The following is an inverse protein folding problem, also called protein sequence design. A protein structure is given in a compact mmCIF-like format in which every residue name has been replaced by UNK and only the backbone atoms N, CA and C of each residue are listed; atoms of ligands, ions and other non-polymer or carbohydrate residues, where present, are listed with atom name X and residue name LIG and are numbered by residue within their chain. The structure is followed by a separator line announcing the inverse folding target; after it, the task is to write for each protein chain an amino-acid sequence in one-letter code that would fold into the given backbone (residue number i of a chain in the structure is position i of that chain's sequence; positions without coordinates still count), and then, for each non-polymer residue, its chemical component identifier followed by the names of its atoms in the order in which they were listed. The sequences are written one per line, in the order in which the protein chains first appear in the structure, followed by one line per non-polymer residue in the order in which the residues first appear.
data_IF_820322198418
#
_entry.id   IF_820322198418
#
_cell.length_a   1.000
_cell.length_b   1.000
_cell.length_c   1.000
_cell.angle_alpha   90.00
_cell.angle_beta   90.00
_cell.angle_gamma   90.00
#
_symmetry.space_group_name_H-M   'P 1'
#
loop_
_entity.id
_entity.type
_entity.pdbx_description
1 polymer ?
#
# COMPACT_ATOMS: atom_id res chain seq x y z
N UNK A 1 -7.92 4.64 24.36
CA UNK A 1 -6.69 5.68 23.86
C UNK A 1 -5.43 4.73 23.29
N UNK A 2 -5.22 4.45 22.76
CA UNK A 2 -4.28 3.61 21.75
C UNK A 2 -2.78 4.40 21.38
N UNK A 3 -2.34 4.34 20.86
CA UNK A 3 -0.50 4.55 20.98
C UNK A 3 -0.75 6.21 20.21
N UNK A 4 -2.16 6.92 20.25
CA UNK A 4 -1.98 8.06 20.00
C UNK A 4 -1.48 8.95 21.21
N UNK A 5 -1.20 8.29 22.24
CA UNK A 5 -1.29 9.06 23.84
C UNK A 5 0.47 9.53 23.51
N UNK A 6 1.21 8.55 22.77
CA UNK A 6 2.55 8.52 22.53
C UNK A 6 3.02 9.56 21.93
N UNK A 7 4.04 9.91 22.26
CA UNK A 7 4.64 11.24 21.23
C UNK A 7 5.86 11.66 20.91
N UNK A 8 6.62 11.71 19.85
CA UNK A 8 8.15 11.45 19.67
C UNK A 8 8.74 12.80 19.15
N UNK A 9 9.20 13.50 20.06
CA UNK A 9 9.76 14.73 19.75
C UNK A 9 10.86 14.62 18.53
N UNK A 10 11.16 15.84 17.58
CA UNK A 10 11.23 16.45 15.97
C UNK A 10 12.74 15.69 16.34
N UNK A 11 13.73 16.08 17.70
CA UNK A 11 15.17 15.28 17.27
C UNK A 11 15.41 13.96 18.36
N UNK A 12 14.18 13.66 18.77
CA UNK A 12 14.34 11.93 18.78
C UNK A 12 13.98 11.40 17.08
N UNK A 13 12.69 12.28 16.81
CA UNK A 13 12.77 11.17 15.16
C UNK A 13 13.65 11.41 14.22
N UNK A 14 14.49 12.41 14.25
CA UNK A 14 15.97 12.66 13.44
C UNK A 14 17.11 11.72 14.19
N UNK A 15 16.98 11.93 15.38
CA UNK A 15 18.09 10.75 16.22
C UNK A 15 17.65 8.95 15.33
N UNK A 16 16.11 8.71 15.38
CA UNK A 16 15.81 7.52 15.36
C UNK A 16 16.07 7.01 13.48
N UNK A 17 15.40 8.48 12.59
CA UNK A 17 15.90 8.44 11.39
C UNK A 17 17.43 8.44 10.80
N UNK A 18 18.37 8.53 11.55
CA UNK A 18 19.44 8.75 11.14
C UNK A 18 20.66 7.50 11.28
N UNK A 19 20.14 6.99 12.65
CA UNK A 19 20.80 5.35 13.10
C UNK A 19 20.18 4.54 12.58
N UNK A 20 18.74 4.68 11.87
CA UNK A 20 17.79 3.36 11.38
C UNK A 20 18.75 2.10 10.99
N UNK A 21 19.61 2.41 9.36
CA UNK A 21 20.69 1.37 9.14
C UNK A 21 21.43 0.71 10.17
N UNK A 22 22.32 1.22 11.49
CA UNK A 22 22.67 0.87 12.35
C UNK A 22 21.98 0.04 13.27
N UNK A 23 20.61 0.11 13.46
CA UNK A 23 19.44 -0.39 13.89
C UNK A 23 19.53 -1.67 13.08
N UNK A 24 19.02 -1.91 12.18
CA UNK A 24 18.51 -2.97 11.17
C UNK A 24 20.21 -3.76 11.22
N UNK A 25 21.12 -2.94 10.70
CA UNK A 25 22.71 -3.83 10.89
C UNK A 25 22.91 -4.92 12.27
N UNK A 26 22.68 -3.84 13.63
CA UNK A 26 22.31 -4.71 14.85
C UNK A 26 21.70 -5.78 14.90
N UNK A 27 20.52 -5.20 14.69
CA UNK A 27 19.73 -6.51 14.54
C UNK A 27 20.00 -7.70 13.77
N UNK A 28 20.34 -7.34 12.22
CA UNK A 28 20.42 -8.67 11.21
C UNK A 28 21.36 -9.43 12.37
N UNK A 29 22.90 -9.14 12.80
CA UNK A 29 23.75 -9.22 13.30
C UNK A 29 23.14 -10.72 14.40
N UNK A 30 22.83 -9.64 15.83
CA UNK A 30 21.95 -10.44 16.72
C UNK A 30 20.96 -11.95 16.66
N UNK A 31 20.07 -11.48 15.28
CA UNK A 31 19.31 -12.67 14.94
C UNK A 31 20.03 -13.75 14.18
N UNK A 32 21.52 -13.36 13.46
CA UNK A 32 22.01 -14.64 12.66
C UNK A 32 22.52 -15.55 13.25
N UNK A 33 22.76 -15.44 14.30
CA UNK A 33 23.04 -16.44 15.46
C UNK A 33 22.68 -17.88 14.97
N UNK A 34 23.69 -19.01 14.80
CA UNK A 34 23.31 -20.02 13.94
C UNK A 34 22.71 -20.76 14.61
N UNK A 35 22.82 -21.31 15.98
CA UNK A 35 22.56 -22.36 16.90
C UNK A 35 20.78 -22.43 17.39
N UNK A 36 20.14 -21.17 17.52
CA UNK A 36 19.09 -21.23 17.06
C UNK A 36 17.40 -20.62 15.76
N UNK A 37 19.09 -19.78 15.17
CA UNK A 37 17.92 -19.04 13.55
C UNK A 37 17.41 -20.12 12.82
N UNK A 38 17.59 -21.59 12.75
CA UNK A 38 16.91 -22.09 12.22
C UNK A 38 15.58 -22.67 12.71
N UNK A 39 15.47 -22.71 13.76
CA UNK A 39 13.82 -22.66 14.95
C UNK A 39 13.41 -21.64 14.68
N UNK A 40 13.56 -20.79 14.13
CA UNK A 40 12.70 -19.34 13.84
C UNK A 40 12.44 -18.77 12.53
N UNK A 41 13.18 -19.17 11.96
CA UNK A 41 12.34 -18.63 10.19
C UNK A 41 11.98 -19.65 9.58
N UNK A 42 12.52 -21.14 9.91
CA UNK A 42 11.68 -22.83 9.49
C UNK A 42 13.00 -22.48 8.11
N UNK A 43 12.27 -22.66 7.15
CA UNK A 43 12.74 -23.28 5.75
C UNK A 43 13.36 -21.72 4.49
N UNK A 44 12.65 -20.36 5.09
CA UNK A 44 13.27 -19.17 5.02
C UNK A 44 14.85 -19.05 4.95
N UNK A 45 14.56 -18.30 3.57
CA UNK A 45 15.86 -17.93 2.97
C UNK A 45 16.49 -16.56 4.44
N UNK A 46 17.53 -16.10 4.81
CA UNK A 46 17.98 -15.56 6.01
C UNK A 46 17.64 -13.76 5.28
N UNK A 47 17.32 -13.58 4.11
CA UNK A 47 16.95 -12.25 3.21
C UNK A 47 16.08 -12.50 3.84
N UNK A 48 14.86 -13.10 3.71
CA UNK A 48 13.63 -12.88 4.50
C UNK A 48 13.08 -12.12 5.72
N UNK A 49 14.15 -12.29 6.49
CA UNK A 49 14.84 -12.39 7.93
C UNK A 49 15.15 -10.31 7.66
N UNK A 50 15.91 -10.50 6.87
CA UNK A 50 16.69 -8.90 6.94
C UNK A 50 15.56 -7.69 6.19
N UNK A 51 15.07 -8.71 5.10
CA UNK A 51 13.71 -7.78 4.15
C UNK A 51 12.51 -7.20 5.88
N UNK A 52 12.56 -8.04 6.77
CA UNK A 52 11.41 -8.01 7.59
C UNK A 52 11.84 -6.81 8.37
N UNK A 53 13.07 -7.16 8.39
CA UNK A 53 13.88 -5.70 9.70
C UNK A 53 13.68 -4.47 8.89
N UNK A 54 14.12 -4.38 7.95
CA UNK A 54 14.13 -3.27 6.78
C UNK A 54 12.97 -2.58 7.46
N UNK A 55 11.91 -3.74 6.54
CA UNK A 55 10.12 -3.33 6.70
C UNK A 55 9.85 -2.89 8.22
N UNK A 56 9.87 -3.73 8.80
CA UNK A 56 10.27 -3.42 10.52
C UNK A 56 10.47 -1.85 10.70
N UNK A 57 11.70 -1.31 10.96
CA UNK A 57 12.05 -0.11 10.90
C UNK A 57 10.97 1.02 9.87
N UNK A 58 10.89 0.67 8.73
CA UNK A 58 10.28 1.80 7.53
C UNK A 58 8.46 1.81 8.32
N UNK A 59 8.13 1.07 9.02
CA UNK A 59 6.61 0.84 9.61
C UNK A 59 6.47 2.04 10.94
N UNK A 60 7.86 1.57 12.01
CA UNK A 60 8.13 2.60 12.85
C UNK A 60 8.18 3.86 12.85
N UNK A 61 8.81 4.15 11.64
CA UNK A 61 9.32 5.82 11.19
C UNK A 61 8.31 6.31 10.86
N UNK A 62 7.32 5.20 10.49
CA UNK A 62 5.79 5.60 9.75
C UNK A 62 4.69 6.04 10.94
N UNK A 63 4.65 5.26 11.69
CA UNK A 63 3.81 5.08 13.00
C UNK A 63 4.37 6.03 14.12
N UNK A 64 5.35 6.59 14.01
CA UNK A 64 5.91 7.43 15.13
C UNK A 64 5.35 8.96 14.76
N UNK A 65 4.97 9.36 13.05
CA UNK A 65 4.74 10.90 12.54
C UNK A 65 3.43 10.61 12.60
N UNK A 66 2.10 9.42 12.24
CA UNK A 66 0.89 9.05 11.88
C UNK A 66 0.36 8.84 12.94
N UNK A 67 0.61 7.87 14.31
CA UNK A 67 0.45 7.73 14.97
C UNK A 67 -1.06 6.84 15.32
N UNK A 68 -1.74 6.09 14.22
CA UNK A 68 -2.99 5.84 13.58
C UNK A 68 -2.89 4.47 14.94
N UNK A 69 -3.79 4.06 15.60
CA UNK A 69 -3.49 2.61 16.35
C UNK A 69 -4.11 1.75 15.23
N UNK A 70 -5.36 2.42 14.45
CA UNK A 70 -6.19 1.23 13.81
C UNK A 70 -5.10 1.05 12.27
N UNK A 71 -4.75 1.64 12.12
CA UNK A 71 -3.27 1.25 11.15
C UNK A 71 -1.99 0.45 11.87
N UNK A 72 -1.67 1.02 13.12
CA UNK A 72 -0.74 0.11 13.89
C UNK A 72 -1.31 -0.93 13.88
N UNK A 73 -2.48 -1.52 14.76
CA UNK A 73 -2.78 -2.78 15.03
C UNK A 73 -2.74 -3.74 13.97
N UNK A 74 -3.33 -3.09 13.24
CA UNK A 74 -3.96 -3.93 11.66
C UNK A 74 -2.11 -4.17 10.81
N UNK A 75 -1.26 -3.51 10.83
CA UNK A 75 -0.12 -3.89 10.65
C UNK A 75 0.72 -5.18 11.56
N UNK A 76 0.66 -4.72 12.74
CA UNK A 76 1.30 -5.57 13.38
C UNK A 76 0.65 -6.96 13.49
N UNK A 77 -0.52 -7.36 13.46
CA UNK A 77 -1.53 -8.24 13.42
C UNK A 77 -0.73 -9.37 11.63
N UNK A 78 -1.17 -8.24 10.55
CA UNK A 78 -0.84 -8.61 9.26
C UNK A 78 0.85 -9.59 9.64
N UNK A 79 1.71 -8.60 9.55
CA UNK A 79 3.26 -8.93 9.75
C UNK A 79 3.31 -10.50 10.69
N UNK A 80 2.41 -10.04 12.15
CA UNK A 80 2.48 -11.61 13.08
C UNK A 80 2.24 -12.79 11.80
N UNK A 81 0.73 -12.48 11.57
CA UNK A 81 0.51 -13.77 10.51
C UNK A 81 0.51 -14.28 9.50
N UNK A 82 1.50 -13.38 8.18
CA UNK A 82 1.73 -13.83 7.15
C UNK A 82 3.29 -13.79 7.38
N UNK A 83 4.09 -14.12 8.33
CA UNK A 83 5.16 -14.50 8.55
C UNK A 83 4.56 -15.63 9.23
N UNK A 84 4.03 -15.82 9.91
CA UNK A 84 4.26 -17.29 10.66
C UNK A 84 3.26 -18.44 9.74
N UNK A 85 2.11 -17.63 8.86
CA UNK A 85 1.49 -18.63 8.14
C UNK A 85 2.94 -18.99 6.71
N UNK A 86 3.82 -18.75 6.49
CA UNK A 86 4.71 -18.83 5.76
C UNK A 86 6.00 -19.75 6.06
N UNK A 87 5.94 -20.19 7.79
CA UNK A 87 6.97 -20.80 8.31
C UNK A 87 7.71 -20.49 8.93
N UNK A 88 7.98 -19.36 9.23
CA UNK A 88 8.21 -18.54 10.80
C UNK A 88 7.70 -18.96 11.92
N UNK A 89 8.45 -19.62 13.08
CA UNK A 89 7.92 -19.85 14.36
C UNK A 89 7.62 -18.71 14.61
N UNK A 90 5.90 -18.66 15.68
CA UNK A 90 5.80 -17.72 16.70
C UNK A 90 6.70 -16.69 17.75
N UNK A 91 7.34 -18.32 17.86
CA UNK A 91 8.85 -17.59 18.79
C UNK A 91 9.48 -16.69 18.10
N UNK A 92 9.94 -16.62 16.93
CA UNK A 92 10.56 -15.16 16.14
C UNK A 92 9.96 -13.60 16.87
N UNK A 93 8.71 -13.52 16.65
CA UNK A 93 8.42 -12.52 17.49
C UNK A 93 8.86 -11.98 18.60
N UNK A 94 8.59 -13.06 19.70
CA UNK A 94 8.63 -12.96 21.23
C UNK A 94 9.90 -12.57 21.36
N UNK A 95 10.91 -13.26 20.34
CA UNK A 95 12.69 -13.01 20.46
C UNK A 95 13.13 -11.99 19.85
N UNK A 96 12.47 -11.57 18.49
CA UNK A 96 13.16 -10.29 17.61
C UNK A 96 12.69 -8.78 18.65
N UNK A 97 11.34 -8.87 18.90
CA UNK A 97 10.69 -7.52 19.56
C UNK A 97 11.62 -7.18 20.71
N UNK A 98 12.12 -7.96 21.81
CA UNK A 98 12.74 -7.93 23.10
C UNK A 98 13.91 -7.52 22.11
N UNK A 99 14.56 -7.94 21.34
CA UNK A 99 15.79 -7.68 20.84
C UNK A 99 16.15 -6.42 20.50
N UNK A 100 14.57 -5.90 19.78
CA UNK A 100 15.20 -4.15 19.25
C UNK A 100 14.76 -3.67 20.03
N UNK A 101 13.97 -3.63 21.24
CA UNK A 101 14.25 -3.01 22.79
C UNK A 101 15.31 -2.80 23.18
N UNK A 102 15.86 -3.27 23.25
CA UNK A 102 17.78 -4.14 24.05
C UNK A 102 18.43 -3.10 22.85
N UNK A 103 18.08 -3.54 21.68
CA UNK A 103 19.33 -2.59 20.36
C UNK A 103 18.60 -0.79 20.35
N UNK A 104 17.59 -0.48 20.30
CA UNK A 104 17.26 0.79 20.23
C UNK A 104 18.23 1.35 22.12
N UNK A 105 17.90 0.72 23.48
CA UNK A 105 18.64 1.45 24.54
C UNK A 105 20.09 1.12 24.19
N UNK A 106 20.80 0.01 23.86
CA UNK A 106 22.40 -0.10 23.21
C UNK A 106 23.04 1.45 21.90
N UNK A 107 21.80 2.11 21.26
CA UNK A 107 21.77 2.88 20.37
C UNK A 107 21.65 4.11 20.42
N UNK A 108 20.66 4.35 20.95
CA UNK A 108 20.01 5.75 20.86
C UNK A 108 20.25 6.57 22.47
N UNK A 109 19.83 7.70 22.63
CA UNK A 109 19.64 8.69 23.79
C UNK A 109 19.06 8.34 24.44
N UNK A 110 19.31 8.06 26.27
CA UNK A 110 17.66 7.93 27.00
C UNK A 110 16.83 8.67 26.59
N UNK A 111 16.66 9.59 26.08
CA UNK A 111 15.71 10.43 25.79
C UNK A 111 14.67 9.83 24.20
N UNK A 112 15.37 9.62 23.19
CA UNK A 112 14.68 8.90 22.38
C UNK A 112 14.46 7.49 22.43
N UNK A 113 15.16 6.72 23.27
CA UNK A 113 14.72 5.28 23.74
C UNK A 113 13.50 5.66 24.72
N UNK A 114 13.68 6.77 25.54
CA UNK A 114 12.22 6.36 26.66
C UNK A 114 10.79 6.66 25.42
N UNK A 115 10.75 7.68 24.61
CA UNK A 115 10.16 7.77 23.61
C UNK A 115 9.43 6.41 22.87
N UNK A 116 10.42 5.76 21.69
CA UNK A 116 10.02 5.01 21.29
C UNK A 116 9.83 3.63 21.68
N UNK A 117 10.51 3.16 23.00
CA UNK A 117 10.26 1.86 23.18
C UNK A 117 8.71 1.43 23.92
N UNK A 118 7.50 2.40 24.28
CA UNK A 118 6.50 2.30 24.15
C UNK A 118 5.92 1.55 23.64
N UNK A 119 6.26 2.00 22.10
CA UNK A 119 5.32 1.96 20.97
C UNK A 119 5.77 0.04 21.12
N UNK A 120 7.20 -0.35 20.86
CA UNK A 120 7.73 -2.23 20.95
C UNK A 120 6.74 -2.76 21.87
N UNK A 121 6.63 -2.09 23.09
CA UNK A 121 5.71 -2.81 24.32
C UNK A 121 4.19 -2.80 23.59
N UNK A 122 3.53 -2.15 23.16
CA UNK A 122 2.45 -2.32 22.62
C UNK A 122 2.51 -3.60 21.45
N UNK A 123 3.63 -3.38 20.64
CA UNK A 123 3.25 -4.55 19.55
C UNK A 123 3.65 -6.21 20.82
N UNK A 124 4.40 -6.10 21.69
CA UNK A 124 4.12 -7.25 22.36
C UNK A 124 2.68 -7.39 23.06
N UNK A 125 2.36 -6.61 23.59
CA UNK A 125 0.41 -6.75 24.49
C UNK A 125 -0.03 -7.52 23.17
N UNK A 126 -0.46 -6.66 22.03
CA UNK A 126 -0.61 -6.87 20.74
C UNK A 126 -1.19 -8.48 20.33
N UNK A 127 0.75 -8.78 20.11
CA UNK A 127 0.90 -10.55 19.14
C UNK A 127 0.28 -11.38 20.83
N UNK A 128 0.77 -11.26 22.27
CA UNK A 128 -0.08 -11.54 22.79
C UNK A 128 -1.48 -11.82 22.79
N UNK A 129 -2.09 -11.37 22.46
CA UNK A 129 -3.78 -10.52 22.49
C UNK A 129 -4.01 -11.85 20.55
N UNK A 130 -3.12 -11.91 20.06
CA UNK A 130 -3.68 -12.51 18.73
C UNK A 130 -4.20 -13.86 19.16
N UNK A 131 -5.50 -13.91 18.29
CA UNK A 131 -6.09 -15.27 18.27
C UNK A 131 -6.17 -15.18 16.68
N UNK A 132 -5.49 -15.74 16.18
CA UNK A 132 -5.36 -16.80 14.66
C UNK A 132 -6.55 -16.96 13.88
N UNK A 133 -6.81 -17.43 14.62
CA UNK A 133 -8.09 -18.42 13.88
C UNK A 133 -9.28 -16.82 13.61
N UNK A 134 -9.42 -15.73 14.82
CA UNK A 134 -10.19 -14.52 14.35
C UNK A 134 -9.64 -14.02 12.91
N UNK A 135 -8.20 -13.49 13.11
CA UNK A 135 -7.73 -12.90 11.95
C UNK A 135 -7.98 -12.57 10.52
N UNK A 136 -8.26 -14.17 10.45
CA UNK A 136 -8.44 -14.69 8.92
C UNK A 136 -9.72 -14.37 8.41
N UNK A 137 -10.78 -14.51 9.29
CA UNK A 137 -12.03 -13.77 8.89
C UNK A 137 -12.20 -12.41 9.02
N UNK A 138 -12.07 -11.39 9.48
CA UNK A 138 -12.36 -10.14 9.84
C UNK A 138 -11.70 -9.58 8.50
N UNK A 139 -10.53 -9.78 8.01
CA UNK A 139 -9.91 -9.16 7.28
C UNK A 139 -9.87 -9.63 5.32
N UNK A 140 -10.95 -10.04 5.26
CA UNK A 140 -11.39 -10.94 3.92
C UNK A 140 -12.16 -9.75 2.99
N UNK A 141 -11.32 -8.71 2.24
CA UNK A 141 -11.67 -8.24 1.34
C UNK A 141 -11.97 -8.56 0.45
N UNK A 142 -11.68 -9.73 -0.13
CA UNK A 142 -12.12 -10.41 -1.61
C UNK A 142 -13.52 -10.68 -1.63
N UNK A 143 -14.44 -10.44 -0.85
CA UNK A 143 -15.95 -10.64 -1.12
C UNK A 143 -16.41 -9.98 -2.12
N UNK A 144 -17.09 -10.44 -2.86
CA UNK A 144 -18.05 -10.00 -3.70
C UNK A 144 -19.71 -10.23 -3.88
N UNK A 145 -20.60 -9.12 -4.56
CA UNK A 145 -21.45 -9.31 -4.66
C UNK A 145 -22.05 -11.01 -5.45
N UNK A 146 -22.83 -11.43 -4.57
CA UNK A 146 -23.52 -12.86 -4.87
C UNK A 146 -23.18 -13.50 -6.49
N UNK A 147 -23.47 -12.49 -7.11
CA UNK A 147 -23.97 -12.28 -8.87
C UNK A 147 -22.61 -12.68 -9.40
N UNK A 148 -21.57 -12.05 -8.84
CA UNK A 148 -19.69 -12.11 -9.34
C UNK A 148 -19.17 -12.84 -8.33
N UNK A 149 -19.59 -14.11 -7.61
CA UNK A 149 -19.13 -15.26 -7.17
C UNK A 149 -18.42 -15.80 -7.94
N UNK A 150 -19.34 -16.25 -9.20
CA UNK A 150 -18.73 -17.72 -10.02
C UNK A 150 -17.74 -17.35 -10.79
N UNK A 151 -17.87 -15.78 -11.22
CA UNK A 151 -16.87 -15.28 -11.90
C UNK A 151 -15.25 -14.97 -11.21
N UNK A 152 -15.32 -14.24 -9.93
CA UNK A 152 -14.14 -14.25 -9.19
C UNK A 152 -13.89 -15.74 -8.26
N UNK A 153 -14.37 -16.30 -8.61
CA UNK A 153 -13.55 -17.91 -8.15
C UNK A 153 -12.77 -18.44 -9.48
N UNK A 154 -13.54 -18.10 -10.87
CA UNK A 154 -13.30 -18.98 -12.06
C UNK A 154 -11.97 -17.81 -12.19
N UNK A 155 -11.68 -16.67 -12.16
CA UNK A 155 -10.78 -15.97 -12.56
C UNK A 155 -9.45 -16.27 -11.57
N UNK A 156 -10.01 -16.26 -10.33
CA UNK A 156 -8.31 -16.68 -9.36
C UNK A 156 -7.92 -17.86 -9.92
N UNK A 157 -8.49 -18.76 -10.41
CA UNK A 157 -8.19 -20.13 -10.90
C UNK A 157 -7.24 -19.59 -11.40
N UNK A 158 -7.84 -19.26 -12.96
CA UNK A 158 -7.50 -19.18 -13.83
C UNK A 158 -5.86 -18.44 -14.04
N UNK A 159 -6.22 -17.34 -13.31
CA UNK A 159 -5.13 -16.13 -12.58
C UNK A 159 -3.71 -17.44 -12.20
N UNK A 160 -4.01 -17.78 -11.02
CA UNK A 160 -3.30 -19.04 -10.27
C UNK A 160 -2.45 -19.91 -11.22
N UNK A 161 -3.38 -20.54 -12.57
CA UNK A 161 -2.65 -21.07 -13.08
C UNK A 161 -1.89 -20.52 -14.68
N UNK A 162 -1.75 -19.46 -14.72
CA UNK A 162 -1.36 -18.34 -15.77
C UNK A 162 -2.20 -18.57 -17.09
N UNK A 163 -3.41 -18.87 -16.93
CA UNK A 163 -3.98 -18.80 -18.69
C UNK A 163 -4.39 -17.74 -18.76
N UNK A 164 -3.92 -16.53 -19.58
CA UNK A 164 -4.15 -15.26 -19.89
C UNK A 164 -5.31 -15.79 -21.08
N UNK A 165 -4.94 -16.46 -22.10
CA UNK A 165 -6.17 -17.06 -22.90
C UNK A 165 -7.42 -17.03 -22.44
N UNK A 166 -7.95 -17.87 -21.17
CA UNK A 166 -8.63 -17.83 -20.65
C UNK A 166 -9.57 -17.34 -19.66
N UNK A 167 -8.44 -16.25 -19.56
CA UNK A 167 -8.93 -14.97 -18.64
C UNK A 167 -9.23 -13.71 -19.35
N UNK A 168 -9.29 -13.24 -20.51
CA UNK A 168 -9.27 -12.93 -22.20
C UNK A 168 -10.97 -13.44 -22.30
N UNK A 169 -10.87 -14.63 -22.37
CA UNK A 169 -11.96 -15.13 -23.16
C UNK A 169 -13.21 -14.78 -21.90
N UNK A 170 -12.91 -15.17 -20.75
CA UNK A 170 -13.87 -14.91 -19.81
C UNK A 170 -14.08 -13.71 -19.40
N UNK A 171 -13.44 -12.84 -19.28
CA UNK A 171 -13.85 -10.78 -19.13
C UNK A 171 -14.40 -10.20 -20.23
N UNK A 172 -14.62 -10.76 -21.67
CA UNK A 172 -14.73 -10.87 -22.46
C UNK A 172 -16.20 -11.03 -22.72
N UNK A 173 -16.98 -11.88 -21.98
CA UNK A 173 -18.49 -12.42 -21.49
C UNK A 173 -19.26 -11.49 -21.11
N UNK A 174 -18.56 -10.17 -20.35
CA UNK A 174 -18.62 -9.55 -19.20
C UNK A 174 -18.67 -7.80 -19.44
N UNK A 175 -18.07 -7.48 -20.19
CA UNK A 175 -17.16 -6.16 -21.04
C UNK A 175 -18.09 -5.65 -22.44
N UNK A 176 -18.85 -4.89 -22.39
CA UNK A 176 -18.80 -4.60 -23.68
C UNK A 176 -19.26 -3.34 -23.86
N UNK A 177 -19.70 -2.31 -22.74
CA UNK A 177 -19.20 -0.90 -22.37
C UNK A 177 -18.35 -0.31 -21.79
N UNK A 178 -17.92 0.90 -21.94
CA UNK A 178 -17.08 1.41 -20.37
C UNK A 178 -17.76 1.05 -19.11
N UNK A 179 -18.81 1.34 -18.79
CA UNK A 179 -19.34 0.93 -17.50
C UNK A 179 -18.88 -0.39 -17.06
N UNK A 180 -19.66 -1.15 -18.15
CA UNK A 180 -19.27 -3.04 -17.60
C UNK A 180 -17.68 -3.10 -17.22
N UNK A 181 -16.57 -2.00 -18.01
CA UNK A 181 -15.24 -2.40 -17.27
C UNK A 181 -15.05 -1.61 -16.32
N UNK A 182 -15.63 -0.67 -15.76
CA UNK A 182 -15.55 0.30 -14.70
C UNK A 182 -15.76 -1.19 -13.26
N UNK A 183 -17.00 -1.56 -13.64
CA UNK A 183 -17.86 -2.90 -12.87
C UNK A 183 -16.72 -3.86 -12.46
N UNK A 184 -15.95 -4.04 -13.89
CA UNK A 184 -15.00 -5.41 -13.91
C UNK A 184 -13.95 -4.80 -13.01
N UNK A 185 -13.29 -3.37 -13.48
CA UNK A 185 -12.75 -3.17 -12.58
C UNK A 185 -13.03 -3.41 -10.87
N UNK A 186 -13.73 -2.73 -10.55
CA UNK A 186 -14.19 -2.56 -8.76
C UNK A 186 -14.63 -3.69 -8.60
N UNK A 187 -15.74 -4.36 -9.05
CA UNK A 187 -16.02 -5.38 -8.56
C UNK A 187 -15.89 -7.09 -8.93
N UNK A 188 -15.10 -6.99 -9.96
CA UNK A 188 -13.88 -8.12 -9.95
C UNK A 188 -12.45 -8.09 -10.11
N UNK A 189 -12.23 -7.72 -10.76
CA UNK A 189 -10.34 -7.19 -10.98
C UNK A 189 -9.82 -6.98 -9.43
N UNK A 190 -10.59 -6.47 -8.63
CA UNK A 190 -9.94 -5.60 -7.61
C UNK A 190 -10.00 -6.61 -6.27
N UNK A 191 -11.68 -6.82 -5.87
CA UNK A 191 -11.54 -8.37 -5.27
C UNK A 191 -10.91 -9.60 -5.30
N UNK A 192 -10.76 -9.93 -6.66
CA UNK A 192 -9.57 -11.14 -7.11
C UNK A 192 -8.12 -10.82 -6.41
N UNK A 193 -7.98 -10.06 -6.73
CA UNK A 193 -6.27 -9.29 -6.12
C UNK A 193 -6.19 -9.21 -4.56
N UNK A 194 -7.65 -8.37 -4.07
CA UNK A 194 -7.31 -9.01 -2.54
C UNK A 194 -7.16 -10.70 -2.33
N UNK A 195 -8.05 -11.58 -2.97
CA UNK A 195 -8.12 -12.64 -2.67
C UNK A 195 -6.58 -13.54 -3.08
N UNK A 196 -6.43 -13.09 -4.00
CA UNK A 196 -5.01 -13.73 -4.47
C UNK A 196 -4.15 -13.49 -3.15
N UNK A 197 -3.94 -11.70 -2.90
CA UNK A 197 -2.99 -11.07 -1.69
C UNK A 197 -2.99 -12.03 -0.55
N UNK A 198 -4.90 -11.94 0.09
CA UNK A 198 -5.02 -13.13 1.25
C UNK A 198 -4.51 -14.71 1.25
N UNK A 199 -4.14 -15.10 -0.22
CA UNK A 199 -3.73 -16.40 -0.58
C UNK A 199 -2.55 -16.40 -0.12
N UNK A 200 -1.55 -15.46 -0.72
CA UNK A 200 0.12 -15.31 -0.47
C UNK A 200 0.09 -14.81 1.25
N UNK A 201 -0.65 -14.32 2.00
CA UNK A 201 -0.56 -14.05 3.57
C UNK A 201 -0.36 -15.19 4.02
N UNK A 202 -1.53 -15.90 3.64
CA UNK A 202 -1.85 -17.04 4.03
C UNK A 202 -0.90 -18.44 3.87
N UNK A 203 -0.22 -18.12 3.32
CA UNK A 203 1.34 -19.03 2.02
C UNK A 203 -0.02 -20.39 1.66
N UNK A 204 -1.02 -19.88 1.05
CA UNK A 204 -1.66 -20.46 0.37
C UNK A 204 -1.08 -20.61 -1.03
N UNK A 205 -0.23 -19.65 -1.50
CA UNK A 205 0.43 -19.25 -2.85
C UNK A 205 2.02 -18.94 -2.70
N UNK A 206 2.52 -19.17 -3.68
CA UNK A 206 3.72 -18.99 -3.30
C UNK A 206 3.67 -17.60 -4.37
N UNK A 207 5.32 -16.65 -3.44
CA UNK A 207 5.56 -15.19 -4.50
C UNK A 207 5.61 -15.46 -5.36
N UNK A 208 5.70 -16.77 -6.52
CA UNK A 208 5.92 -16.47 -8.32
C UNK A 208 4.51 -16.70 -8.21
N UNK A 209 3.64 -17.38 -7.92
CA UNK A 209 2.65 -17.23 -8.30
C UNK A 209 1.47 -15.81 -8.17
N UNK A 210 1.31 -15.25 -6.86
CA UNK A 210 0.83 -13.60 -6.36
C UNK A 210 1.65 -13.41 -7.89
N UNK A 211 3.04 -13.06 -8.32
CA UNK A 211 3.57 -12.15 -9.55
C UNK A 211 2.76 -12.37 -10.95
N UNK A 212 2.76 -13.84 -11.23
CA UNK A 212 2.15 -13.83 -12.29
C UNK A 212 0.35 -13.95 -12.60
N UNK A 213 -0.38 -14.22 -11.22
CA UNK A 213 -1.34 -13.42 -11.27
C UNK A 213 -1.66 -12.06 -11.62
N UNK A 214 -1.01 -11.02 -10.45
CA UNK A 214 -0.38 -9.57 -11.06
C UNK A 214 -0.39 -9.67 -12.52
N UNK A 215 0.75 -9.99 -13.43
CA UNK A 215 1.13 -9.50 -14.19
C UNK A 215 0.25 -10.35 -15.31
N UNK A 216 -0.74 -11.16 -15.31
CA UNK A 216 -1.53 -11.71 -15.96
C UNK A 216 -2.93 -10.59 -15.97
N UNK A 217 -3.48 -9.98 -14.68
CA UNK A 217 -3.82 -9.23 -14.71
C UNK A 217 -3.44 -7.30 -15.41
N UNK A 218 -2.46 -7.29 -15.06
CA UNK A 218 -1.92 -6.41 -15.88
C UNK A 218 -2.11 -5.91 -17.43
N UNK A 219 -2.06 -7.05 -18.19
CA UNK A 219 -1.84 -7.29 -19.53
C UNK A 219 -3.25 -7.33 -19.63
N UNK A 220 -4.47 -8.03 -18.78
CA UNK A 220 -5.68 -8.40 -19.26
C UNK A 220 -6.16 -7.02 -18.94
N UNK A 221 -6.01 -5.96 -18.23
CA UNK A 221 -6.42 -4.56 -18.25
C UNK A 221 -5.71 -4.09 -19.41
N UNK A 222 -4.80 -3.88 -19.71
CA UNK A 222 -4.56 -3.22 -21.23
C UNK A 222 -5.21 -4.21 -22.41
N UNK A 223 -5.31 -5.26 -22.38
CA UNK A 223 -6.14 -5.51 -23.42
C UNK A 223 -7.55 -4.94 -23.38
N UNK A 224 -8.55 -5.03 -21.86
CA UNK A 224 -10.14 -4.40 -22.40
C UNK A 224 -9.92 -2.80 -22.06
N UNK A 225 -8.92 -2.28 -21.79
CA UNK A 225 -9.03 -0.71 -22.10
C UNK A 225 -9.08 -0.46 -24.01
N UNK A 226 -8.22 -1.17 -24.67
CA UNK A 226 -7.91 -0.96 -25.56
C UNK A 226 -9.08 -1.10 -26.56
N UNK A 227 -10.27 -1.49 -26.15
CA UNK A 227 -11.64 -1.78 -26.75
C UNK A 227 -12.29 -0.26 -26.78
N UNK A 228 -11.49 0.34 -26.11
CA UNK A 228 -12.55 1.96 -25.31
C UNK A 228 -11.74 2.75 -25.68
N UNK A 229 -10.38 2.46 -26.23
CA UNK A 229 -9.08 3.83 -26.21
C UNK A 229 -9.69 4.60 -27.85
N UNK A 230 -10.13 4.15 -28.95
CA UNK A 230 -10.59 5.03 -30.19
C UNK A 230 -11.88 5.67 -29.96
N UNK A 231 -12.39 5.44 -28.97
CA UNK A 231 -14.08 6.20 -28.52
C UNK A 231 -13.37 7.44 -27.36
N UNK A 232 -12.03 7.68 -27.05
CA UNK A 232 -11.56 8.13 -25.89
C UNK A 232 -12.10 10.17 -26.31
N UNK A 233 -12.49 10.98 -26.29
CA UNK A 233 -12.29 12.27 -26.22
C UNK A 233 -11.79 13.38 -24.95
N UNK A 234 -10.15 14.03 -25.26
CA UNK A 234 -9.83 14.45 -24.08
C UNK A 234 -10.50 15.69 -24.26
N UNK A 235 -11.68 15.54 -23.13
CA UNK A 235 -12.34 16.88 -23.09
C UNK A 235 -12.23 17.62 -21.94
N UNK A 236 -11.04 17.20 -21.02
CA UNK A 236 -10.57 17.16 -19.45
C UNK A 236 -9.19 17.65 -19.37
N UNK A 237 -9.00 18.07 -18.19
CA UNK A 237 -7.19 18.66 -18.15
C UNK A 237 -6.60 17.67 -17.88
N UNK A 238 -4.91 17.75 -17.59
CA UNK A 238 -4.47 16.97 -17.64
C UNK A 238 -3.99 16.33 -16.45
N UNK A 239 -4.12 14.99 -15.62
CA UNK A 239 -3.87 14.10 -14.87
C UNK A 239 -3.04 13.34 -14.91
N UNK A 240 -1.89 13.55 -13.84
CA UNK A 240 -0.74 12.47 -13.62
C UNK A 240 -1.17 11.96 -12.62
N UNK A 241 -0.69 10.66 -12.77
CA UNK A 241 -0.99 9.27 -11.47
C UNK A 241 0.08 8.51 -11.53
N UNK A 242 0.66 8.78 -9.99
CA UNK A 242 1.72 7.49 -9.78
C UNK A 242 1.69 6.47 -8.30
N UNK A 243 2.00 5.71 -8.11
CA UNK A 243 1.80 4.92 -6.92
C UNK A 243 2.79 5.68 -6.00
N UNK A 244 3.50 6.00 -4.88
CA UNK A 244 4.04 6.53 -4.50
C UNK A 244 5.68 6.12 -4.04
N UNK A 245 6.41 6.86 -3.89
CA UNK A 245 7.76 6.30 -3.85
C UNK A 245 8.06 5.14 -2.97
N UNK A 246 8.75 3.86 -3.28
CA UNK A 246 9.07 2.77 -2.42
C UNK A 246 6.90 1.99 -2.30
N UNK A 247 6.70 2.37 -2.97
CA UNK A 247 5.31 1.44 -3.62
C UNK A 247 5.46 0.84 -4.73
N UNK A 248 5.50 -0.75 -4.63
CA UNK A 248 5.27 -1.69 -5.73
C UNK A 248 3.90 -2.16 -6.00
N UNK A 249 2.97 -2.17 -5.05
CA UNK A 249 1.68 -2.21 -5.75
C UNK A 249 0.98 -1.09 -6.42
N UNK A 250 0.94 -1.36 -8.26
CA UNK A 250 0.40 -0.49 -9.09
C UNK A 250 -0.89 -0.97 -9.93
N UNK A 251 -1.75 -1.81 -9.25
CA UNK A 251 -2.86 -2.32 -10.30
C UNK A 251 -3.72 -1.17 -10.38
N UNK A 252 -3.88 -0.68 -8.61
CA UNK A 252 -5.10 0.51 -7.81
C UNK A 252 -4.81 1.55 -9.06
N UNK A 253 -3.33 2.02 -8.94
CA UNK A 253 -3.46 3.01 -9.57
C UNK A 253 -3.57 3.21 -10.94
N UNK A 254 -3.32 1.64 -11.54
CA UNK A 254 -3.37 1.60 -13.25
C UNK A 254 -5.07 1.65 -13.79
N UNK A 255 -5.73 1.06 -12.86
CA UNK A 255 -7.59 0.88 -12.45
C UNK A 255 -7.66 2.27 -12.75
N UNK A 256 -7.87 3.40 -11.83
CA UNK A 256 -7.96 4.83 -11.70
C UNK A 256 -7.47 5.50 -13.21
N UNK A 257 -6.28 5.28 -13.51
CA UNK A 257 -6.19 5.72 -14.66
C UNK A 257 -6.10 5.35 -15.86
N UNK A 258 -6.86 4.35 -16.30
CA UNK A 258 -7.28 3.79 -17.42
C UNK A 258 -8.97 4.64 -17.35
N UNK A 259 -9.54 4.01 -16.30
CA UNK A 259 -10.96 5.06 -15.59
C UNK A 259 -11.39 6.97 -16.54
N UNK A 260 -10.13 7.08 -15.54
CA UNK A 260 -9.93 8.45 -15.85
C UNK A 260 -9.34 9.04 -17.31
N UNK A 261 -9.19 8.31 -17.71
CA UNK A 261 -9.01 8.59 -19.42
C UNK A 261 -9.99 8.02 -20.25
N UNK A 262 -10.67 7.32 -20.01
CA UNK A 262 -11.95 6.82 -20.48
C UNK A 262 -13.21 7.99 -19.51
N UNK A 263 -13.20 8.95 -18.92
CA UNK A 263 -13.77 9.95 -18.78
C UNK A 263 -13.68 10.68 -19.16
N UNK A 264 -12.31 11.33 -20.01
CA UNK A 264 -11.99 12.12 -21.07
C UNK A 264 -10.52 13.05 -20.68
N UNK A 265 -9.96 13.07 -19.53
CA UNK A 265 -8.86 13.24 -18.82
C UNK A 265 -7.41 12.74 -19.59
N UNK A 266 -6.31 13.96 -19.78
CA UNK A 266 -5.38 13.19 -20.16
C UNK A 266 -4.47 12.65 -19.59
N UNK A 267 -4.56 11.71 -18.93
CA UNK A 267 -3.65 11.28 -18.21
C UNK A 267 -2.53 10.31 -18.45
N UNK A 268 -1.17 11.05 -17.68
CA UNK A 268 -0.09 10.39 -17.39
C UNK A 268 0.00 9.35 -16.22
N UNK A 269 0.18 8.07 -16.67
CA UNK A 269 0.61 7.21 -15.44
C UNK A 269 2.00 6.95 -14.97
N UNK A 270 2.68 6.98 -14.01
CA UNK A 270 4.27 6.62 -13.87
C UNK A 270 4.29 5.37 -13.16
N UNK A 271 3.41 4.60 -12.71
CA UNK A 271 3.76 3.06 -12.29
C UNK A 271 4.04 3.41 -11.13
N UNK A 272 4.44 2.02 -10.59
CA UNK A 272 5.38 2.06 -9.15
C UNK A 272 6.55 2.61 -9.05
N UNK A 273 7.00 2.91 -7.78
CA UNK A 273 7.64 3.42 -7.34
C UNK A 273 8.67 4.11 -8.07
N UNK A 274 8.30 5.37 -8.73
CA UNK A 274 8.67 6.74 -8.94
C UNK A 274 9.34 7.44 -8.02
N UNK A 275 10.57 8.13 -8.66
CA UNK A 275 11.34 8.75 -7.61
C UNK A 275 10.53 10.26 -7.48
N UNK A 276 10.65 10.64 -6.23
CA UNK A 276 9.87 12.56 -5.72
C UNK A 276 10.38 13.54 -6.29
N UNK A 277 11.87 13.51 -7.04
CA UNK A 277 12.65 14.08 -7.51
C UNK A 277 12.10 14.36 -8.79
N UNK A 278 12.26 13.33 -10.02
CA UNK A 278 11.78 12.81 -10.87
C UNK A 278 10.46 13.10 -11.20
N UNK A 279 9.29 12.94 -10.28
CA UNK A 279 8.29 12.96 -10.61
C UNK A 279 7.53 14.88 -10.26
N UNK A 280 8.91 15.59 -9.52
CA UNK A 280 8.70 16.62 -9.05
C UNK A 280 9.15 17.64 -10.48
N UNK A 281 9.85 17.27 -10.90
CA UNK A 281 10.36 17.91 -12.58
C UNK A 281 9.52 17.90 -13.10
N UNK A 282 8.71 16.71 -13.23
CA UNK A 282 7.67 16.74 -14.09
C UNK A 282 6.16 16.90 -13.74
N UNK A 283 6.18 17.36 -12.58
CA UNK A 283 4.96 18.98 -12.01
C UNK A 283 5.10 19.91 -12.32
N UNK A 284 6.81 20.17 -12.67
CA UNK A 284 7.34 21.78 -12.80
C UNK A 284 6.78 22.01 -14.23
N UNK A 285 7.59 20.97 -14.74
CA UNK A 285 7.46 21.12 -16.36
C UNK A 285 6.23 21.44 -16.82
N UNK A 286 5.28 20.06 -16.75
CA UNK A 286 4.13 19.88 -17.38
C UNK A 286 2.95 20.60 -16.99
N UNK A 287 3.09 20.89 -15.68
CA UNK A 287 1.92 22.00 -14.71
C UNK A 287 0.77 21.32 -15.04
N UNK A 288 0.00 19.43 -14.67
CA UNK A 288 -1.09 18.80 -14.52
C UNK A 288 -2.39 19.70 -13.36
N UNK A 289 -3.48 19.77 -14.28
CA UNK A 289 -4.38 20.38 -13.13
C UNK A 289 -5.02 19.52 -12.09
N UNK A 290 -4.23 18.06 -11.91
CA UNK A 290 -4.23 17.20 -10.53
C UNK A 290 -3.47 16.27 -10.90
N UNK A 291 -2.49 15.71 -9.32
CA UNK A 291 -1.38 14.87 -9.07
C UNK A 291 -2.48 13.68 -8.33
N UNK A 292 -2.34 12.94 -8.82
CA UNK A 292 -3.29 11.46 -7.72
C UNK A 292 -1.60 10.80 -7.68
N UNK A 293 -2.02 10.18 -6.14
CA UNK A 293 -0.88 9.32 -5.64
C UNK A 293 -1.28 8.14 -4.73
N UNK A 294 -1.07 7.29 -5.56
CA UNK A 294 -1.90 5.90 -4.90
C UNK A 294 -0.76 5.43 -4.01
N UNK A 295 -1.15 4.83 -2.97
CA UNK A 295 -0.23 4.58 -1.21
C UNK A 295 -1.25 3.22 -0.99
N UNK A 296 -0.72 2.23 -1.53
CA UNK A 296 -1.06 0.61 -0.65
C UNK A 296 -0.32 0.41 0.41
N UNK A 297 0.59 0.93 1.21
CA UNK A 297 1.37 0.38 1.90
C UNK A 297 1.48 1.80 3.00
N UNK A 298 1.62 1.83 4.45
CA UNK A 298 0.82 2.67 4.97
C UNK A 298 2.25 3.65 5.60
N UNK A 299 3.78 3.00 5.64
CA UNK A 299 4.68 3.20 5.42
C UNK A 299 5.14 4.39 4.69
N UNK A 300 4.56 4.43 3.51
CA UNK A 300 5.11 5.22 2.55
C UNK A 300 4.17 6.91 2.35
N UNK A 301 3.23 6.68 3.58
CA UNK A 301 2.55 8.03 3.89
C UNK A 301 2.93 9.14 3.95
N UNK A 302 4.17 9.34 5.16
CA UNK A 302 5.18 9.80 5.99
C UNK A 302 5.79 10.78 4.76
N UNK A 303 5.76 9.88 3.96
CA UNK A 303 6.92 10.69 2.70
C UNK A 303 6.27 11.52 1.50
N UNK A 304 4.99 10.43 1.51
CA UNK A 304 3.49 11.24 0.63
C UNK A 304 3.36 12.98 1.15
N UNK A 305 3.12 12.73 3.00
CA UNK A 305 2.99 14.04 3.18
C UNK A 305 4.30 14.97 3.05
N UNK A 306 4.97 14.51 3.33
CA UNK A 306 6.62 15.66 3.16
C UNK A 306 6.56 15.70 1.41
N UNK A 307 6.24 15.02 0.56
CA UNK A 307 6.24 15.53 -0.55
C UNK A 307 5.19 16.52 -1.06
N UNK A 308 4.20 16.45 -0.53
CA UNK A 308 3.04 17.49 -0.86
C UNK A 308 2.84 18.28 0.01
N UNK A 309 3.70 18.82 0.91
CA UNK A 309 4.44 20.19 1.59
C UNK A 309 5.52 20.45 0.73
N UNK A 310 6.29 20.13 0.15
CA UNK A 310 7.08 20.46 -0.81
C UNK A 310 6.86 20.65 -1.97
N UNK A 311 5.67 20.65 -2.40
CA UNK A 311 4.87 20.72 -3.44
C UNK A 311 4.25 21.92 -3.59
N UNK A 312 3.61 22.30 -2.01
CA UNK A 312 2.64 23.59 -1.50
C UNK A 312 3.83 24.88 -1.28
N UNK A 313 4.81 24.17 -0.88
CA UNK A 313 5.95 25.41 -1.12
C UNK A 313 6.26 25.99 -2.60
N UNK A 314 5.65 25.54 -3.88
CA UNK A 314 6.62 26.30 -4.83
C UNK A 314 5.22 26.78 -5.46
N UNK A 315 5.16 27.71 -5.52
CA UNK A 315 4.06 29.06 -6.14
C UNK A 315 3.71 28.53 -7.87
N UNK A 316 4.17 28.20 -8.09
CA UNK A 316 4.46 27.21 -9.96
C UNK A 316 3.14 25.83 -9.63
N UNK A 317 3.25 25.01 -8.67
CA UNK A 317 1.94 24.61 -8.11
C UNK A 317 1.02 24.69 -7.62
N UNK A 318 0.94 26.08 -6.84
CA UNK A 318 -0.83 26.56 -6.33
C UNK A 318 -1.94 26.40 -6.80
N UNK A 319 -1.89 26.05 -8.55
CA UNK A 319 -3.25 25.37 -8.59
C UNK A 319 -3.39 24.18 -9.41
N UNK A 320 -2.48 23.55 -9.05
CA UNK A 320 -2.72 22.19 -9.28
C UNK A 320 -3.25 21.07 -8.09
N UNK A 321 -4.02 20.53 -8.13
CA UNK A 321 -4.89 19.38 -7.05
C UNK A 321 -4.16 18.43 -6.86
N UNK A 322 -4.34 17.97 -5.43
CA UNK A 322 -3.83 16.63 -4.77
C UNK A 322 -4.74 15.93 -4.53
N UNK A 323 -4.53 14.68 -5.08
CA UNK A 323 -5.44 13.51 -4.45
C UNK A 323 -4.49 12.47 -4.39
N UNK A 324 -4.91 12.21 -3.18
CA UNK A 324 -4.32 10.72 -2.66
C UNK A 324 -5.58 9.51 -2.26
N UNK A 325 -4.88 8.42 -2.36
CA UNK A 325 -5.88 7.30 -1.98
C UNK A 325 -5.09 6.04 -2.15
N UNK A 326 -5.84 5.10 -2.26
CA UNK A 326 -5.06 3.70 -1.96
C UNK A 326 -5.59 3.37 -0.80
N UNK A 327 -5.25 1.37 -1.07
CA UNK A 327 -5.42 0.85 0.34
C UNK A 327 -5.29 1.53 1.70
N UNK A 328 -4.00 1.51 1.54
CA UNK A 328 -3.35 2.36 2.93
C UNK A 328 -4.65 3.77 3.53
N UNK A 329 -5.21 4.89 2.91
CA UNK A 329 -5.61 5.49 2.86
C UNK A 329 -6.85 4.96 3.02
N UNK A 330 -7.69 4.17 2.57
CA UNK A 330 -9.08 3.85 2.60
C UNK A 330 -9.05 3.33 4.47
N UNK A 331 -8.04 2.62 4.87
CA UNK A 331 -7.94 1.79 6.37
C UNK A 331 -7.60 3.19 7.54
N UNK A 332 -7.12 4.29 7.30
CA UNK A 332 -6.40 5.07 8.09
C UNK A 332 -7.99 5.46 9.00
N UNK A 333 -7.64 5.82 9.86
CA UNK A 333 -8.69 6.70 10.56
C UNK A 333 -8.82 8.27 10.79
N UNK A 334 -7.86 8.69 10.66
CA UNK A 334 -7.49 10.39 11.02
C UNK A 334 -6.63 10.60 9.44
N UNK A 335 -7.51 10.80 8.38
CA UNK A 335 -7.17 11.12 6.74
C UNK A 335 -7.04 12.44 6.89
N UNK A 336 -7.24 13.62 7.86
CA UNK A 336 -7.14 14.96 8.07
C UNK A 336 -5.64 15.16 7.96
N UNK A 337 -4.83 14.04 8.51
CA UNK A 337 -3.64 14.26 8.37
C UNK A 337 -2.71 14.51 6.68
N UNK A 338 -3.36 14.49 6.06
CA UNK A 338 -2.70 14.26 4.92
C UNK A 338 -3.16 15.49 4.02
N UNK A 339 -2.15 16.76 3.98
CA UNK A 339 -2.43 17.68 3.11
C UNK A 339 -3.02 17.57 1.78
N UNK A 340 -3.46 17.34 1.12
CA UNK A 340 -4.16 16.98 0.35
C UNK A 340 -5.48 17.23 -0.25
N UNK A 341 -6.09 18.18 -1.51
CA UNK A 341 -7.00 18.75 -1.78
C UNK A 341 -8.42 17.06 -1.61
N UNK A 342 -7.71 16.42 -2.27
CA UNK A 342 -8.57 15.12 -2.49
C UNK A 342 -8.12 13.92 -1.38
N UNK A 343 -8.65 13.37 -0.89
CA UNK A 343 -8.32 12.31 0.21
C UNK A 343 -9.67 11.01 -0.13
N UNK A 344 -8.79 10.21 -1.09
CA UNK A 344 -9.95 8.94 -1.95
C UNK A 344 -9.86 7.71 -0.90
N UNK A 345 -10.86 7.33 0.40
CA UNK A 345 -10.44 5.98 1.06
C UNK A 345 -11.48 5.76 1.51
N UNK A 346 -12.96 6.79 1.43
CA UNK A 346 -14.38 6.34 2.11
C UNK A 346 -15.12 5.69 0.40
N UNK A 347 -16.81 6.43 0.80
CA UNK A 347 -17.34 5.77 0.00
C UNK A 347 -17.11 6.74 -1.90
N UNK A 348 -16.16 7.54 -1.43
CA UNK A 348 -16.23 8.28 -2.95
C UNK A 348 -15.44 7.68 -3.74
N UNK A 349 -15.62 8.18 -4.98
CA UNK A 349 -15.25 7.82 -6.16
C UNK A 349 -14.06 8.99 -7.18
N UNK A 350 -12.91 8.46 -6.89
CA UNK A 350 -11.96 9.09 -7.51
C UNK A 350 -12.44 10.19 -8.68
N UNK A 351 -12.94 9.25 -9.68
CA UNK A 351 -13.48 9.67 -11.00
C UNK A 351 -14.46 10.70 -10.81
N UNK A 352 -15.19 10.34 -9.98
CA UNK A 352 -16.47 11.61 -10.06
C UNK A 352 -15.88 12.92 -9.04
N UNK A 353 -15.09 12.51 -7.74
CA UNK A 353 -14.56 13.63 -7.35
C UNK A 353 -13.67 14.11 -8.35
N UNK A 354 -12.99 13.88 -9.34
CA UNK A 354 -12.11 14.51 -10.34
C UNK A 354 -13.07 15.60 -10.94
N UNK A 355 -13.90 15.08 -11.64
CA UNK A 355 -15.12 15.19 -12.44
C UNK A 355 -15.78 16.78 -11.89
N UNK A 356 -16.36 16.27 -10.47
CA UNK A 356 -16.57 17.82 -9.94
C UNK A 356 -15.72 18.89 -10.07
N UNK A 357 -14.53 18.64 -9.41
CA UNK A 357 -13.88 19.77 -9.16
C UNK A 357 -13.36 20.54 -10.33
N UNK A 358 -13.46 19.68 -11.75
CA UNK A 358 -12.90 20.16 -12.95
C UNK A 358 -13.99 20.86 -13.54
N UNK A 359 -15.44 20.50 -13.73
CA UNK A 359 -16.62 21.57 -13.56
C UNK A 359 -16.83 22.70 -13.16
N UNK A 360 -16.53 22.61 -11.86
CA UNK A 360 -16.55 23.68 -10.83
C UNK A 360 -15.53 24.79 -10.78
N UNK A 361 -14.84 24.67 -11.55
CA UNK A 361 -13.35 24.89 -12.60
C UNK A 361 -13.85 26.23 -13.57
N UNK A 362 -14.68 25.81 -14.58
CA UNK A 362 -15.04 26.55 -15.40
C UNK A 362 -16.69 27.32 -14.87
N UNK A 363 -17.03 26.82 -13.66
CA UNK A 363 -18.35 27.64 -14.10
C UNK A 363 -18.40 28.71 -12.75
N UNK A 364 -17.42 29.17 -11.94
CA UNK A 364 -17.24 29.74 -10.98
C UNK A 364 -16.03 30.99 -11.73
#
# INVERSE_FOLDING_TARGET
MGIEKYYIDKDSLKEFDSKSDQLIELMNKYMKDDNDRRNLIGNNSIDVMYDNHRHHVNFMKSVFVLRDSKMFNEIVEWAYFSYTSRGFDPIYFHTAIPMWIKTIKDTFSEATANQVIPYYNEILNIIEGIDVDKITHEKDHSKVKSSWNKFQKDLYQILIKGDFRLAVKLTETVVSNREDLKSTYYDVLRPVMYEIGLSWEKGLITTAQEHLATSIIIRLMTTLYMKFFGLIDYAKGKFIMSAAQNEFHEVGARMISDLLELDGWDVEYYGANTPVDSLYERLVSDKPDILGISVAMPFNLPKVIEFIERIREDDRLNSMKIMVGGYAVSNMSSKEIIPADLVVGGTEDPIVLAGEWWNKRWTS
#
